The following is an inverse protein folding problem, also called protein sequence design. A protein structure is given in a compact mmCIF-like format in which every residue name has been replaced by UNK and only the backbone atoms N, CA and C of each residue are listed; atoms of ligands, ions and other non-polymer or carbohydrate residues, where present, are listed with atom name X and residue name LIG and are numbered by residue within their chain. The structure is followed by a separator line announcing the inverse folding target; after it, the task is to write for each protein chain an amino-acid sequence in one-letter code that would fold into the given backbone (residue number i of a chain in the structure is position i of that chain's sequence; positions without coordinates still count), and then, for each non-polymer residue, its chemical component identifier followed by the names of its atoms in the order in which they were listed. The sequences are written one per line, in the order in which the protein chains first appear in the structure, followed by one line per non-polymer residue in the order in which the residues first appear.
data_IF_956594720554
#
_entry.id   IF_956594720554
#
_cell.length_a   1.000
_cell.length_b   1.000
_cell.length_c   1.000
_cell.angle_alpha   90.00
_cell.angle_beta   90.00
_cell.angle_gamma   90.00
#
_symmetry.space_group_name_H-M   'P 1'
#
loop_
_entity.id
_entity.type
_entity.pdbx_description
1 polymer ?
#
# COMPACT_ATOMS: atom_id res chain seq x y z
N UNK A 1 -17.83 -14.47 22.72
CA UNK A 1 -16.65 -13.98 22.00
C UNK A 1 -16.71 -13.77 20.59
N UNK A 2 -17.31 -14.73 19.95
CA UNK A 2 -17.03 -14.71 18.17
C UNK A 2 -17.85 -13.54 17.68
N UNK A 3 -19.25 -13.35 18.44
CA UNK A 3 -20.16 -12.00 17.85
C UNK A 3 -19.47 -11.08 18.20
N UNK A 4 -18.99 -10.33 19.41
CA UNK A 4 -17.84 -9.59 19.40
C UNK A 4 -16.85 -9.07 18.07
N UNK A 5 -16.24 -10.21 17.90
CA UNK A 5 -15.28 -9.97 16.72
C UNK A 5 -15.68 -10.05 15.70
N UNK A 6 -17.03 -10.32 15.37
CA UNK A 6 -17.63 -9.87 13.91
C UNK A 6 -17.87 -8.67 14.19
N UNK A 7 -18.86 -7.78 15.48
CA UNK A 7 -19.76 -6.80 15.25
C UNK A 7 -18.05 -5.84 15.13
N UNK A 8 -16.94 -6.54 15.74
CA UNK A 8 -15.73 -5.39 15.69
C UNK A 8 -15.07 -5.17 14.39
N UNK A 9 -15.60 -6.43 13.28
CA UNK A 9 -14.94 -6.39 11.70
C UNK A 9 -15.89 -5.54 11.25
N UNK A 10 -17.29 -5.52 11.45
CA UNK A 10 -18.27 -5.13 10.56
C UNK A 10 -18.14 -3.35 11.01
N UNK A 11 -17.50 -3.22 12.64
CA UNK A 11 -17.30 -1.64 12.79
C UNK A 11 -16.11 -0.95 11.91
N UNK A 12 -14.95 -1.84 12.11
CA UNK A 12 -13.77 -1.62 11.32
C UNK A 12 -14.22 -1.03 9.58
N UNK A 13 -14.84 -2.04 9.19
CA UNK A 13 -15.14 -1.96 7.75
C UNK A 13 -16.43 -1.09 7.67
N UNK A 14 -16.57 -0.40 8.40
CA UNK A 14 -18.25 0.86 8.38
C UNK A 14 -17.39 2.32 8.64
N UNK A 15 -16.71 2.18 10.00
CA UNK A 15 -16.24 3.37 10.65
C UNK A 15 -14.45 3.87 10.05
N UNK A 16 -13.68 2.60 9.95
CA UNK A 16 -12.53 3.34 9.04
C UNK A 16 -12.02 2.75 7.85
N UNK A 17 -12.69 2.85 7.18
CA UNK A 17 -12.68 2.80 5.54
C UNK A 17 -11.41 3.43 5.34
N UNK A 18 -11.50 4.81 5.73
CA UNK A 18 -10.63 5.67 5.53
C UNK A 18 -8.55 5.28 5.96
N UNK A 19 -8.85 4.63 7.23
CA UNK A 19 -7.41 4.60 7.49
C UNK A 19 -7.33 3.20 6.21
N UNK A 20 -8.21 2.11 6.44
CA UNK A 20 -7.53 0.65 5.40
C UNK A 20 -7.44 1.25 3.73
N UNK A 21 -8.33 2.21 3.56
CA UNK A 21 -8.14 2.75 2.10
C UNK A 21 -6.50 3.62 1.87
N UNK A 22 -6.11 4.15 3.29
CA UNK A 22 -4.95 4.90 3.28
C UNK A 22 -3.63 3.68 3.18
N UNK A 23 -3.90 2.87 3.87
CA UNK A 23 -2.79 1.63 3.65
C UNK A 23 -2.95 1.23 2.77
N UNK A 24 -4.02 0.86 2.02
CA UNK A 24 -4.15 -0.07 0.99
C UNK A 24 -3.17 0.93 -0.57
N UNK A 25 -3.41 1.95 -0.29
CA UNK A 25 -2.76 2.89 -1.20
C UNK A 25 -1.33 2.83 -1.27
N UNK A 26 -0.51 3.67 0.10
CA UNK A 26 0.41 3.48 0.32
C UNK A 26 1.26 1.92 0.00
N UNK A 27 0.89 0.95 0.60
CA UNK A 27 1.51 -0.59 -0.35
C UNK A 27 1.63 -0.36 -1.53
N UNK A 28 0.45 -0.27 -2.49
CA UNK A 28 0.37 -0.25 -3.72
C UNK A 28 1.22 0.23 -4.17
N UNK A 29 1.48 1.62 -3.63
CA UNK A 29 2.41 2.68 -4.31
C UNK A 29 3.48 1.98 -4.20
N UNK A 30 4.34 1.33 -2.77
CA UNK A 30 4.90 1.17 -2.59
C UNK A 30 5.86 -0.24 -3.64
N UNK A 31 4.99 -0.91 -3.97
CA UNK A 31 5.22 -2.17 -5.10
C UNK A 31 5.02 -1.94 -6.40
N UNK A 32 4.25 -0.84 -6.82
CA UNK A 32 4.54 -0.36 -8.44
C UNK A 32 5.52 0.19 -8.12
N UNK A 33 6.26 1.12 -7.17
CA UNK A 33 7.81 1.94 -7.60
C UNK A 33 8.86 1.10 -7.65
N UNK A 34 8.65 -0.20 -6.53
CA UNK A 34 9.88 -1.07 -6.50
C UNK A 34 10.02 -1.47 -7.89
N UNK A 35 8.58 -2.21 -8.35
CA UNK A 35 8.67 -3.23 -9.56
C UNK A 35 9.04 -2.33 -10.65
N UNK A 36 8.66 -1.17 -11.11
CA UNK A 36 9.13 -0.02 -12.07
C UNK A 36 10.71 0.30 -11.88
N UNK A 37 11.26 0.67 -10.74
CA UNK A 37 12.71 0.89 -10.32
C UNK A 37 13.65 -0.17 -10.93
N UNK A 38 13.17 -1.70 -10.40
CA UNK A 38 13.90 -2.71 -10.69
C UNK A 38 13.51 -3.34 -12.56
N UNK A 39 12.73 -3.17 -13.04
CA UNK A 39 12.38 -3.26 -14.71
C UNK A 39 12.92 -2.03 -15.11
N UNK A 40 13.34 -0.90 -15.25
CA UNK A 40 14.30 -0.33 -15.60
C UNK A 40 15.47 -0.25 -15.76
N UNK A 41 15.91 -0.42 -14.45
CA UNK A 41 17.66 -0.96 -14.15
C UNK A 41 17.68 -2.18 -14.79
N UNK A 42 16.68 -3.18 -15.13
CA UNK A 42 17.28 -4.45 -15.53
C UNK A 42 16.94 -4.12 -17.48
N UNK A 43 16.57 -2.96 -18.04
CA UNK A 43 16.37 -3.21 -19.01
C UNK A 43 17.89 -2.11 -19.65
N UNK A 44 18.02 -1.59 -18.90
CA UNK A 44 19.62 -0.73 -18.95
C UNK A 44 20.62 -1.72 -19.11
N UNK A 45 20.75 -2.49 -18.43
CA UNK A 45 21.46 -3.44 -18.08
C UNK A 45 21.41 -4.48 -18.71
N UNK A 46 20.18 -5.00 -19.71
CA UNK A 46 20.26 -6.06 -20.60
C UNK A 46 19.83 -7.06 -19.90
N UNK A 47 19.49 -7.26 -18.44
CA UNK A 47 19.38 -8.27 -17.38
C UNK A 47 18.02 -9.19 -17.98
N UNK A 48 18.18 -10.59 -18.13
CA UNK A 48 17.43 -11.84 -18.36
C UNK A 48 16.77 -11.46 -17.25
N UNK A 49 15.16 -11.72 -18.34
CA UNK A 49 13.77 -11.43 -17.86
C UNK A 49 13.50 -12.21 -16.54
N UNK A 50 13.87 -13.01 -16.05
CA UNK A 50 13.46 -14.35 -15.46
C UNK A 50 14.38 -14.17 -14.18
N UNK A 51 15.78 -13.45 -14.52
CA UNK A 51 16.79 -13.06 -12.96
C UNK A 51 15.75 -11.40 -12.29
N UNK A 52 15.37 -11.12 -13.47
CA UNK A 52 14.54 -9.68 -13.33
C UNK A 52 13.46 -10.22 -12.35
N UNK A 53 12.64 -10.86 -12.94
CA UNK A 53 11.03 -11.63 -12.29
C UNK A 53 11.54 -12.19 -10.65
N UNK A 54 12.58 -12.74 -10.66
CA UNK A 54 13.07 -12.81 -8.98
C UNK A 54 13.10 -11.91 -7.94
N UNK A 55 14.11 -11.25 -8.55
CA UNK A 55 14.14 -9.81 -7.71
C UNK A 55 13.32 -8.75 -7.46
N UNK A 56 12.13 -8.56 -8.91
CA UNK A 56 10.79 -8.80 -8.13
C UNK A 56 9.85 -9.21 -7.11
N UNK A 57 9.77 -10.49 -7.25
CA UNK A 57 8.74 -11.22 -6.27
C UNK A 57 9.66 -11.22 -5.06
N UNK A 58 10.74 -11.74 -5.00
CA UNK A 58 11.32 -11.01 -3.58
C UNK A 58 11.36 -10.05 -2.87
N UNK A 59 11.57 -8.90 -3.83
CA UNK A 59 11.42 -7.73 -3.17
C UNK A 59 10.06 -7.03 -3.32
N UNK A 60 9.00 -7.57 -3.67
CA UNK A 60 7.37 -7.63 -2.71
C UNK A 60 7.42 -8.14 -1.70
N UNK A 61 7.98 -9.44 -2.11
CA UNK A 61 7.18 -10.28 -0.34
C UNK A 61 8.21 -9.38 0.69
N UNK A 62 9.32 -8.69 0.46
CA UNK A 62 10.15 -8.36 1.49
C UNK A 62 9.13 -6.92 1.88
N UNK A 63 8.89 -6.33 0.97
CA UNK A 63 8.18 -4.78 1.21
C UNK A 63 7.09 -5.37 1.73
N UNK A 64 6.31 -6.23 0.85
CA UNK A 64 4.84 -6.70 1.78
C UNK A 64 5.01 -7.09 3.16
N UNK A 65 6.02 -7.66 3.84
CA UNK A 65 6.53 -8.32 5.19
C UNK A 65 6.39 -7.14 5.56
N UNK A 66 7.26 -6.20 5.29
CA UNK A 66 8.10 -5.01 6.16
C UNK A 66 6.40 -3.81 6.20
N UNK A 67 6.10 -3.90 5.20
CA UNK A 67 4.74 -2.74 5.42
C UNK A 67 3.78 -3.09 6.20
N UNK A 68 3.50 -4.46 6.12
CA UNK A 68 2.54 -5.40 7.27
C UNK A 68 2.76 -5.15 8.75
N UNK A 69 4.12 -5.79 9.28
CA UNK A 69 4.61 -5.45 10.48
C UNK A 69 5.17 -3.66 10.90
N UNK A 70 5.42 -2.86 9.95
CA UNK A 70 5.21 -1.60 10.11
C UNK A 70 4.16 -1.28 10.50
N UNK A 71 3.06 -0.99 9.92
CA UNK A 71 1.85 -0.45 9.92
C UNK A 71 1.19 -1.06 11.37
N UNK A 72 1.03 -2.80 11.00
CA UNK A 72 0.61 -3.17 12.81
C UNK A 72 1.29 -2.94 14.27
N UNK A 73 2.58 -2.82 13.84
CA UNK A 73 3.18 -1.72 15.45
C UNK A 73 3.02 -0.09 15.77
N UNK A 74 2.75 0.65 14.81
CA UNK A 74 2.43 2.13 14.65
C UNK A 74 1.02 2.10 14.81
N UNK A 75 0.18 1.41 14.08
CA UNK A 75 -1.48 1.49 14.20
C UNK A 75 -1.58 0.99 15.70
N UNK A 76 -1.12 -0.03 16.15
CA UNK A 76 -1.13 -0.89 17.30
C UNK A 76 -0.74 0.25 18.24
N UNK A 77 0.39 0.98 18.27
CA UNK A 77 0.62 1.97 19.22
C UNK A 77 -0.17 2.71 19.05
N UNK A 78 -0.46 3.80 18.01
CA UNK A 78 -1.29 5.03 18.17
C UNK A 78 -2.78 4.43 18.38
N UNK A 79 -3.61 3.47 18.65
CA UNK A 79 -4.67 3.23 18.97
C UNK A 79 -5.10 2.90 20.19
N UNK A 80 -3.55 2.57 21.06
CA UNK A 80 -3.56 1.66 22.34
C UNK A 80 -3.55 3.69 23.00
N UNK A 81 -2.83 4.28 22.11
CA UNK A 81 -2.99 5.75 23.48
C UNK A 81 -4.22 6.46 22.83
N UNK A 82 -4.58 6.45 21.85
CA UNK A 82 -6.23 6.80 21.81
C UNK A 82 -7.28 6.78 22.31
N UNK A 83 -7.04 5.15 22.70
CA UNK A 83 -8.09 4.07 23.57
C UNK A 83 -7.65 4.60 25.24
N UNK A 84 -6.65 4.66 25.26
CA UNK A 84 -6.20 4.84 26.90
C UNK A 84 -6.68 6.57 27.68
N UNK A 85 -6.72 7.35 26.59
CA UNK A 85 -6.99 9.15 26.17
C UNK A 85 -8.11 8.80 26.69
N UNK A 86 -8.79 8.37 25.93
CA UNK A 86 -10.83 8.05 25.64
C UNK A 86 -11.14 7.38 27.35
N UNK A 87 -10.63 6.16 27.55
CA UNK A 87 -11.13 5.37 28.64
C UNK A 87 -10.73 6.50 29.84
N UNK A 88 -9.59 7.30 30.07
CA UNK A 88 -9.30 8.82 31.15
C UNK A 88 -10.11 9.59 31.29
N UNK A 89 -10.72 10.12 30.07
CA UNK A 89 -11.72 11.29 29.77
C UNK A 89 -13.30 10.71 30.10
N UNK A 90 -13.65 10.11 29.70
CA UNK A 90 -14.56 8.98 30.27
C UNK A 90 -15.09 8.09 31.96
N UNK A 91 -14.06 8.27 31.96
CA UNK A 91 -13.69 7.79 33.93
C UNK A 91 -14.13 6.20 33.79
N UNK A 92 -13.58 5.68 32.80
CA UNK A 92 -14.75 4.34 32.56
C UNK A 92 -14.15 3.42 32.01
N UNK A 93 -13.79 1.80 31.80
CA UNK A 93 -13.13 1.17 30.94
C UNK A 93 -14.25 1.15 29.72
N UNK A 94 -13.23 0.98 28.64
CA UNK A 94 -13.59 0.45 27.25
C UNK A 94 -13.57 -0.53 26.78
N UNK A 95 -12.96 -1.74 27.61
CA UNK A 95 -12.75 -3.38 27.78
C UNK A 95 -13.81 -3.83 27.56
N UNK A 96 -14.06 -5.16 26.25
CA UNK A 96 -14.75 -5.73 26.43
C UNK A 96 -16.47 -4.55 25.46
N UNK A 97 -16.24 -3.69 25.14
CA UNK A 97 -17.52 -2.95 23.91
C UNK A 97 -17.23 -2.84 22.66
N UNK A 98 -17.63 -2.74 21.93
CA UNK A 98 -17.79 -2.75 20.40
C UNK A 98 -16.34 -1.97 19.92
N UNK A 99 -15.95 -0.70 20.18
CA UNK A 99 -15.32 -0.13 20.22
C UNK A 99 -13.85 -0.77 20.65
N UNK A 100 -13.34 -1.93 21.82
CA UNK A 100 -12.62 -2.19 21.88
C UNK A 100 -12.03 -3.25 20.68
N UNK A 101 -13.18 -3.77 20.77
CA UNK A 101 -12.78 -4.62 19.49
C UNK A 101 -13.02 -4.53 18.15
N UNK A 102 -13.74 -3.34 17.76
CA UNK A 102 -13.25 -2.50 16.47
C UNK A 102 -12.31 -2.06 16.11
N UNK A 103 -11.05 -1.35 16.89
CA UNK A 103 -10.23 -0.83 16.93
C UNK A 103 -9.12 -2.23 17.18
N UNK A 104 -9.29 -2.82 17.85
CA UNK A 104 -8.49 -4.90 17.29
C UNK A 104 -8.46 -4.99 16.33
N UNK A 105 -9.63 -4.93 15.21
CA UNK A 105 -10.08 -5.28 14.09
C UNK A 105 -9.27 -4.33 13.10
N UNK A 106 -9.42 -3.11 13.07
CA UNK A 106 -8.75 -1.90 12.25
C UNK A 106 -7.19 -1.77 12.17
N UNK A 107 -6.30 -2.33 13.24
CA UNK A 107 -5.34 -2.69 13.32
C UNK A 107 -4.66 -4.07 12.39
N UNK A 108 -5.86 -5.21 12.37
CA UNK A 108 -5.06 -6.55 11.82
C UNK A 108 -5.48 -6.30 10.64
N UNK A 109 -6.94 -5.49 10.35
CA UNK A 109 -7.07 -5.53 8.89
C UNK A 109 -5.79 -4.49 8.10
N UNK A 110 -5.67 -2.77 8.31
CA UNK A 110 -4.85 -2.19 8.36
C UNK A 110 -3.60 -2.84 7.94
N UNK A 111 -2.94 -3.81 8.77
CA UNK A 111 -1.41 -4.78 8.72
C UNK A 111 -1.72 -5.18 7.70
N UNK A 112 -2.60 -6.26 7.30
CA UNK A 112 -2.99 -7.05 6.32
C UNK A 112 -3.47 -6.35 4.75
N UNK A 113 -4.36 -5.13 4.76
CA UNK A 113 -4.03 -3.94 3.66
C UNK A 113 -3.05 -3.53 3.43
N UNK A 114 -2.34 -2.86 3.76
CA UNK A 114 -0.48 -2.41 3.72
C UNK A 114 0.04 -3.51 3.46
N UNK A 115 -0.31 -5.00 3.60
CA UNK A 115 1.03 -5.61 3.08
C UNK A 115 0.31 -6.68 1.78
N UNK A 116 -0.63 -6.56 1.99
CA UNK A 116 -0.81 -7.69 0.36
C UNK A 116 -1.24 -6.32 -0.90
N UNK A 117 -1.08 -5.48 -0.67
CA UNK A 117 -1.46 -3.98 -1.70
C UNK A 117 0.00 -3.71 -2.43
N UNK A 118 1.22 -4.43 -2.20
CA UNK A 118 2.31 -4.04 -2.71
C UNK A 118 2.78 -5.40 -4.07
N UNK A 119 1.72 -6.21 -4.16
CA UNK A 119 1.34 -6.95 -5.04
C UNK A 119 0.69 -6.29 -6.30
N UNK A 120 0.31 -5.03 -6.18
CA UNK A 120 -0.12 -4.64 -7.30
C UNK A 120 0.73 -4.36 -8.51
N UNK A 121 2.22 -4.24 -8.11
CA UNK A 121 3.14 -3.92 -8.62
C UNK A 121 3.33 -5.31 -9.87
N UNK A 122 2.57 -6.76 -9.36
CA UNK A 122 2.80 -7.41 -10.29
C UNK A 122 1.97 -7.27 -12.01
N UNK A 123 1.11 -6.07 -11.85
CA UNK A 123 0.57 -5.91 -13.26
C UNK A 123 1.42 -5.12 -14.40
N UNK A 124 2.58 -4.61 -13.61
CA UNK A 124 3.93 -3.89 -13.94
C UNK A 124 4.25 -5.18 -14.55
N UNK A 125 4.88 -6.19 -14.16
CA UNK A 125 5.77 -7.12 -13.86
C UNK A 125 4.86 -7.63 -15.25
N UNK A 126 3.83 -8.25 -15.14
CA UNK A 126 3.31 -8.91 -16.42
C UNK A 126 3.38 -7.88 -17.58
N UNK A 127 3.33 -6.53 -17.60
CA UNK A 127 2.87 -6.01 -18.83
C UNK A 127 4.43 -6.21 -19.07
N UNK A 128 5.60 -6.40 -18.50
CA UNK A 128 6.75 -6.07 -18.75
C UNK A 128 7.15 -7.30 -19.36
N UNK A 129 6.97 -8.90 -18.61
CA UNK A 129 7.52 -9.99 -19.43
C UNK A 129 6.79 -10.54 -20.69
N UNK A 130 5.63 -9.97 -21.33
CA UNK A 130 4.21 -9.62 -22.08
C UNK A 130 5.06 -8.99 -23.00
N UNK A 131 5.51 -7.80 -22.96
CA UNK A 131 5.59 -7.07 -24.06
C UNK A 131 7.11 -6.42 -24.40
N UNK A 132 7.62 -6.50 -23.82
CA UNK A 132 9.02 -6.33 -23.14
C UNK A 132 9.50 -4.72 -24.17
N UNK A 133 8.59 -4.15 -23.75
CA UNK A 133 8.49 -2.69 -24.25
C UNK A 133 8.34 -1.68 -23.26
N UNK A 134 9.37 -1.19 -23.38
CA UNK A 134 9.81 0.41 -22.28
C UNK A 134 8.68 1.23 -22.21
N UNK A 135 7.88 1.70 -23.58
CA UNK A 135 6.99 2.24 -23.68
C UNK A 135 5.63 1.78 -22.59
N UNK A 136 5.33 0.19 -23.37
CA UNK A 136 4.01 -0.37 -22.80
C UNK A 136 4.25 -0.33 -20.78
N UNK A 137 5.70 -0.88 -20.51
CA UNK A 137 5.63 -0.70 -19.33
C UNK A 137 5.36 0.76 -18.87
N UNK A 138 6.23 1.75 -18.72
CA UNK A 138 5.92 2.91 -18.63
C UNK A 138 4.41 3.35 -18.55
N UNK A 139 3.44 2.88 -19.53
CA UNK A 139 2.28 3.14 -19.62
C UNK A 139 1.81 2.54 -18.81
N UNK A 140 1.31 1.46 -18.31
CA UNK A 140 0.97 0.31 -17.51
C UNK A 140 1.57 1.13 -16.44
N UNK A 141 2.32 1.39 -16.00
CA UNK A 141 2.74 1.96 -14.65
C UNK A 141 2.20 3.15 -14.50
N UNK A 142 2.32 4.34 -15.23
CA UNK A 142 1.72 5.53 -15.04
C UNK A 142 0.08 5.33 -14.58
N UNK A 143 -0.11 4.40 -15.85
CA UNK A 143 -2.18 4.37 -15.69
C UNK A 143 -2.13 3.98 -13.98
N UNK A 144 -1.65 2.70 -13.96
CA UNK A 144 -2.03 2.34 -12.45
C UNK A 144 -1.85 3.46 -11.84
N UNK A 145 -0.81 3.76 -11.56
CA UNK A 145 -0.06 4.77 -10.23
C UNK A 145 -1.42 6.19 -10.44
N UNK A 146 -1.50 6.53 -11.77
CA UNK A 146 -2.60 8.16 -11.65
C UNK A 146 -4.11 7.66 -11.09
N UNK A 147 -4.50 6.13 -11.47
CA UNK A 147 -5.81 5.41 -10.97
C UNK A 147 -5.29 5.33 -9.26
N UNK A 148 -4.62 4.82 -8.89
CA UNK A 148 -4.05 4.84 -7.72
C UNK A 148 -4.10 6.15 -6.68
N UNK A 149 -3.98 7.21 -6.97
CA UNK A 149 -3.93 8.31 -7.03
C UNK A 149 -5.40 9.16 -6.85
N UNK A 150 -6.11 8.92 -7.75
CA UNK A 150 -7.54 8.97 -7.89
C UNK A 150 -8.52 8.41 -6.82
N UNK A 151 -8.11 7.00 -6.06
CA UNK A 151 -8.18 6.29 -4.99
C UNK A 151 -8.10 6.91 -3.48
N UNK A 152 -7.30 8.10 -3.56
CA UNK A 152 -7.89 8.75 -2.46
C UNK A 152 -9.44 9.58 -1.94
N UNK A 153 -8.91 9.74 -0.78
CA UNK A 153 -10.77 10.46 -0.23
C UNK A 153 -10.18 12.46 -0.29
N UNK A 154 -11.21 12.95 -1.06
CA UNK A 154 -11.07 14.34 -1.62
C UNK A 154 -12.36 14.36 -2.50
N UNK A 155 -12.27 16.03 -2.93
CA UNK A 155 -13.49 16.28 -3.57
C UNK A 155 -12.32 15.77 -5.10
N UNK A 156 -13.03 15.86 -6.33
CA UNK A 156 -12.53 15.53 -8.08
C UNK A 156 -11.35 16.34 -7.96
N UNK A 157 -10.89 17.20 -7.76
CA UNK A 157 -10.11 18.21 -7.55
C UNK A 157 -8.57 17.62 -7.03
N UNK A 158 -8.74 17.10 -5.49
CA UNK A 158 -7.91 16.93 -4.91
C UNK A 158 -7.20 15.21 -5.26
N UNK A 159 -8.34 14.60 -6.11
CA UNK A 159 -7.90 13.40 -6.20
C UNK A 159 -7.55 13.37 -7.48
N UNK A 160 -6.96 14.35 -8.46
CA UNK A 160 -6.53 14.40 -9.40
C UNK A 160 -5.21 15.14 -8.87
N UNK A 161 -4.97 16.06 -8.09
CA UNK A 161 -4.13 16.87 -7.35
C UNK A 161 -3.32 15.34 -6.75
N UNK A 162 -3.80 14.15 -6.19
CA UNK A 162 -3.43 13.15 -5.74
C UNK A 162 -2.44 12.02 -6.86
N UNK A 163 -3.46 11.82 -7.67
CA UNK A 163 -2.81 11.16 -8.57
C UNK A 163 -1.76 11.75 -10.21
N UNK A 164 -1.65 13.25 -9.73
CA UNK A 164 -0.41 13.85 -10.59
C UNK A 164 0.73 13.43 -9.89
N UNK A 165 0.35 13.84 -8.25
CA UNK A 165 1.73 13.67 -7.25
C UNK A 165 2.72 12.59 -7.64
N UNK A 166 1.59 10.97 -7.73
CA UNK A 166 2.00 9.80 -7.39
C UNK A 166 2.82 9.33 -9.11
N UNK A 167 2.17 10.11 -9.88
CA UNK A 167 2.60 9.69 -11.41
C UNK A 167 3.88 10.21 -11.10
N UNK A 168 3.95 11.89 -10.84
CA UNK A 168 5.37 12.08 -10.98
C UNK A 168 6.18 11.79 -10.16
N UNK A 169 6.11 11.15 -8.86
CA UNK A 169 6.91 10.25 -8.16
C UNK A 169 7.14 8.92 -8.86
N UNK A 170 6.42 8.32 -9.47
CA UNK A 170 6.12 7.48 -10.43
C UNK A 170 7.74 7.20 -11.49
N UNK A 171 7.57 8.52 -12.52
CA UNK A 171 7.99 8.65 -13.45
C UNK A 171 9.82 9.40 -12.86
N UNK A 172 9.37 9.93 -11.57
CA UNK A 172 11.54 10.64 -11.07
C UNK A 172 11.97 9.44 -10.37
N UNK A 173 11.30 8.42 -9.82
CA UNK A 173 11.57 6.92 -9.60
C UNK A 173 12.45 6.04 -11.09
N UNK A 174 11.16 6.24 -12.09
CA UNK A 174 11.72 5.47 -13.16
C UNK A 174 13.26 6.22 -13.78
N UNK A 175 13.29 7.37 -14.12
CA UNK A 175 14.43 8.20 -14.17
C UNK A 175 15.66 8.24 -13.92
N UNK A 176 15.18 8.16 -12.00
CA UNK A 176 16.98 7.92 -11.04
C UNK A 176 17.45 6.69 -10.86
N UNK A 177 16.78 5.50 -11.02
CA UNK A 177 16.63 4.09 -11.65
C UNK A 177 17.57 3.81 -12.81
N UNK A 178 16.96 4.76 -13.94
CA UNK A 178 17.56 4.53 -15.11
C UNK A 178 19.03 5.10 -15.20
N UNK A 179 19.27 6.28 -14.52
CA UNK A 179 20.62 7.00 -14.09
C UNK A 179 21.42 6.51 -13.63
N UNK A 180 21.07 5.21 -12.65
CA UNK A 180 21.57 4.75 -11.68
C UNK A 180 22.24 3.12 -12.46
N UNK A 181 21.78 2.97 -13.54
CA UNK A 181 21.98 1.89 -14.30
C UNK A 181 22.78 2.44 -15.15
N UNK A 182 23.21 3.47 -16.60
CA UNK A 182 23.88 4.00 -17.16
C UNK A 182 24.85 4.20 -16.78
#
# INVERSE_FOLDING_TARGET
MFEGIIDGLKYALKYERSILRRYLILGSFDGLLLTLGIIMSAIVEHIKVKDTEIAILSGLTAVSISSMWNSLIVEAKEKREEYKELERQMMKSLKGTIYDYGTKATIVLSAFAHGISPFLGLIVLYSYITTRNVAMVLSASSFVLFLLGLSYEGEIKDKIESGILILIAGLFTALLTYLLGS
#
